data_IF_592724808288
#
_entry.id   IF_592724808288
#
_cell.length_a   1.000
_cell.length_b   1.000
_cell.length_c   1.000
_cell.angle_alpha   90.00
_cell.angle_beta   90.00
_cell.angle_gamma   90.00
#
_symmetry.space_group_name_H-M   'P 1'
#
loop_
_entity.id
_entity.type
_entity.pdbx_description
1 polymer ?
#
# COMPACT_ATOMS: atom_id res chain seq x y z
N UNK A 1 23.26 -12.56 -27.42
CA UNK A 1 22.92 -13.76 -26.67
C UNK A 1 21.59 -15.19 -26.95
N UNK A 2 21.13 -14.46 -27.75
CA UNK A 2 20.02 -15.85 -28.86
C UNK A 2 21.22 -16.97 -29.08
N UNK A 3 22.25 -16.57 -29.94
CA UNK A 3 23.55 -16.91 -30.68
C UNK A 3 24.61 -17.94 -29.50
N UNK A 4 24.62 -17.60 -27.94
CA UNK A 4 24.73 -18.20 -26.87
C UNK A 4 24.18 -19.89 -26.85
N UNK A 5 22.55 -18.90 -26.21
CA UNK A 5 21.83 -20.22 -26.15
C UNK A 5 21.31 -21.32 -27.05
N UNK A 6 21.51 -21.06 -27.92
CA UNK A 6 21.53 -21.70 -29.46
C UNK A 6 22.60 -23.34 -29.42
N UNK A 7 23.85 -22.27 -28.80
CA UNK A 7 25.17 -23.18 -28.89
C UNK A 7 25.32 -23.98 -27.73
N UNK A 8 24.94 -23.60 -26.87
CA UNK A 8 24.73 -24.25 -25.46
C UNK A 8 23.61 -25.28 -25.86
N UNK A 9 22.82 -25.06 -25.68
CA UNK A 9 21.47 -26.24 -26.87
C UNK A 9 21.63 -27.34 -27.82
N UNK A 10 23.28 -26.76 -28.83
CA UNK A 10 23.54 -27.99 -29.16
C UNK A 10 24.67 -28.63 -28.88
N UNK A 11 24.69 -28.40 -27.62
CA UNK A 11 25.93 -29.37 -26.51
C UNK A 11 27.35 -28.38 -26.67
N UNK A 12 28.04 -27.38 -27.30
CA UNK A 12 29.31 -26.88 -27.56
C UNK A 12 30.00 -26.29 -26.67
N UNK A 13 28.80 -25.78 -25.65
CA UNK A 13 29.58 -24.89 -24.76
C UNK A 13 29.29 -25.52 -22.96
N UNK A 14 29.64 -25.55 -22.54
CA UNK A 14 29.37 -25.56 -20.55
C UNK A 14 28.55 -25.09 -20.50
N UNK A 15 27.11 -25.73 -19.67
CA UNK A 15 26.39 -24.50 -19.37
C UNK A 15 26.35 -23.67 -18.20
N UNK A 16 27.14 -24.12 -17.43
CA UNK A 16 27.90 -22.67 -16.25
C UNK A 16 27.90 -21.63 -16.96
N UNK A 17 28.16 -21.21 -17.63
CA UNK A 17 29.21 -19.88 -17.87
C UNK A 17 27.81 -19.22 -18.69
N UNK A 18 27.12 -19.63 -19.17
CA UNK A 18 25.73 -19.21 -19.78
C UNK A 18 24.87 -18.85 -18.49
N UNK A 19 24.79 -19.62 -17.16
CA UNK A 19 23.99 -19.66 -16.62
C UNK A 19 23.82 -18.63 -15.78
N UNK A 20 24.98 -17.88 -15.24
CA UNK A 20 25.53 -16.81 -14.71
C UNK A 20 24.93 -15.30 -15.47
N UNK A 21 25.49 -15.11 -16.23
CA UNK A 21 24.60 -14.00 -17.08
C UNK A 21 23.08 -13.98 -17.30
N UNK A 22 22.80 -15.26 -17.12
CA UNK A 22 20.95 -15.28 -16.92
C UNK A 22 20.66 -14.48 -15.28
N UNK A 23 21.86 -14.92 -14.25
CA UNK A 23 21.28 -14.90 -13.00
C UNK A 23 21.79 -13.36 -12.09
N UNK A 24 22.81 -12.40 -12.95
CA UNK A 24 22.84 -10.72 -12.68
C UNK A 24 22.07 -10.04 -13.14
N UNK A 25 21.72 -10.31 -14.24
CA UNK A 25 20.90 -9.59 -15.02
C UNK A 25 19.53 -9.19 -14.45
N UNK A 26 19.03 -9.92 -13.88
CA UNK A 26 17.31 -9.78 -13.73
C UNK A 26 17.49 -9.15 -12.13
N UNK A 27 18.66 -9.49 -11.47
CA UNK A 27 18.79 -9.15 -9.95
C UNK A 27 18.90 -7.58 -10.30
N UNK A 28 19.00 -6.71 -11.14
CA UNK A 28 19.61 -5.30 -11.34
C UNK A 28 18.20 -4.89 -11.46
N UNK A 29 17.14 -5.07 -11.84
CA UNK A 29 15.83 -4.20 -11.97
C UNK A 29 15.17 -4.58 -10.56
N UNK A 30 15.17 -5.84 -10.03
CA UNK A 30 14.69 -5.76 -8.86
C UNK A 30 14.91 -4.30 -8.42
N UNK A 31 16.47 -4.39 -7.81
CA UNK A 31 17.03 -3.73 -6.63
C UNK A 31 16.50 -2.31 -7.25
N UNK A 32 16.56 -1.45 -8.73
CA UNK A 32 16.24 -0.77 -9.40
C UNK A 32 14.44 -0.30 -8.75
N UNK A 33 13.91 -1.01 -9.51
CA UNK A 33 12.17 -1.27 -9.05
C UNK A 33 12.01 -0.42 -7.61
N UNK A 34 12.53 -1.46 -6.71
CA UNK A 34 12.64 -1.55 -5.08
C UNK A 34 13.04 0.26 -4.57
N UNK A 35 14.26 0.70 -5.24
CA UNK A 35 14.49 2.08 -5.00
C UNK A 35 13.52 3.28 -5.43
N UNK A 36 13.05 3.10 -6.95
CA UNK A 36 12.03 3.94 -7.15
C UNK A 36 10.71 3.89 -6.54
N UNK A 37 10.54 2.67 -5.98
CA UNK A 37 9.53 2.66 -5.71
C UNK A 37 9.15 3.44 -3.91
N UNK A 38 10.52 2.75 -3.71
CA UNK A 38 10.77 3.64 -2.18
C UNK A 38 10.70 5.31 -2.77
N UNK A 39 11.19 6.06 -3.28
CA UNK A 39 11.33 7.10 -3.68
C UNK A 39 9.76 7.92 -4.40
N UNK A 40 8.97 7.07 -5.34
CA UNK A 40 7.52 7.59 -5.54
C UNK A 40 6.45 7.54 -4.83
N UNK A 41 6.92 6.45 -3.58
CA UNK A 41 6.16 6.66 -2.70
C UNK A 41 6.02 7.63 -1.22
N UNK A 42 7.24 8.33 -1.25
CA UNK A 42 7.31 9.84 -0.21
C UNK A 42 7.00 11.11 -1.18
N UNK A 43 6.89 11.08 -2.60
CA UNK A 43 6.12 12.04 -3.71
C UNK A 43 4.82 11.72 -4.08
N UNK A 44 4.21 10.45 -3.96
CA UNK A 44 3.32 10.58 -5.00
C UNK A 44 2.27 9.28 -4.31
N UNK A 45 1.61 9.60 -3.52
CA UNK A 45 0.65 8.53 -2.36
C UNK A 45 -0.61 8.46 -3.44
N UNK A 46 -1.06 8.99 -4.52
CA UNK A 46 -2.04 8.68 -5.31
C UNK A 46 -2.19 7.48 -6.52
N UNK A 47 -0.79 7.76 -6.62
CA UNK A 47 0.14 6.90 -7.55
C UNK A 47 0.00 5.24 -6.84
N UNK A 48 0.12 4.78 -5.37
CA UNK A 48 0.28 3.97 -4.38
C UNK A 48 -1.10 2.95 -5.29
N UNK A 49 -2.01 3.18 -6.03
CA UNK A 49 -2.61 2.37 -6.32
C UNK A 49 -2.44 1.65 -7.70
N UNK A 50 -1.96 2.47 -8.76
CA UNK A 50 -1.84 2.26 -9.81
C UNK A 50 -0.38 1.31 -9.57
N UNK A 51 0.75 2.00 -9.26
CA UNK A 51 1.89 1.48 -8.52
C UNK A 51 1.66 0.04 -8.11
N UNK A 52 0.26 -0.30 -6.90
CA UNK A 52 -0.02 -1.11 -6.97
C UNK A 52 -0.21 -2.89 -7.77
N UNK A 53 -0.78 -2.01 -8.93
CA UNK A 53 -1.37 -2.75 -10.00
C UNK A 53 -0.16 -2.76 -10.89
N UNK A 54 0.77 -1.71 -11.18
CA UNK A 54 1.72 -2.38 -12.37
C UNK A 54 3.26 -3.33 -11.22
N UNK A 55 2.95 -3.13 -10.27
CA UNK A 55 3.70 -4.31 -9.60
C UNK A 55 3.28 -5.26 -9.42
N UNK A 56 1.87 -5.42 -9.55
CA UNK A 56 1.37 -6.71 -9.41
C UNK A 56 1.49 -7.32 -10.28
N UNK A 57 1.18 -6.36 -11.91
CA UNK A 57 1.41 -6.65 -13.18
C UNK A 57 3.29 -7.29 -13.35
N UNK A 58 3.97 -6.10 -12.82
CA UNK A 58 5.66 -6.78 -12.80
C UNK A 58 5.74 -7.83 -12.10
N UNK A 59 5.15 -8.46 -10.85
CA UNK A 59 5.39 -9.73 -10.42
C UNK A 59 4.86 -10.85 -11.55
N UNK A 60 3.32 -10.83 -11.64
CA UNK A 60 3.25 -11.88 -12.60
C UNK A 60 3.90 -11.87 -14.00
N UNK A 61 4.95 -10.94 -14.56
CA UNK A 61 5.70 -10.71 -15.34
C UNK A 61 6.76 -12.08 -14.66
N UNK A 62 7.45 -11.46 -13.96
CA UNK A 62 8.50 -12.12 -13.18
C UNK A 62 7.93 -13.35 -13.07
N UNK A 63 6.79 -13.69 -12.13
CA UNK A 63 6.24 -15.18 -11.82
C UNK A 63 6.64 -16.09 -13.27
N UNK A 64 5.57 -15.63 -13.96
CA UNK A 64 5.52 -16.65 -15.88
C UNK A 64 6.92 -16.46 -16.23
N UNK A 65 7.74 -15.35 -16.34
CA UNK A 65 9.11 -15.52 -16.88
C UNK A 65 10.14 -16.33 -16.22
N UNK A 66 9.66 -16.91 -14.55
CA UNK A 66 10.39 -17.71 -13.90
C UNK A 66 10.04 -19.07 -14.14
N UNK A 67 8.67 -19.31 -14.38
CA UNK A 67 7.99 -20.26 -14.55
C UNK A 67 8.64 -21.02 -16.18
N UNK A 68 8.39 -20.08 -16.96
CA UNK A 68 8.84 -20.41 -18.22
C UNK A 68 10.40 -20.81 -18.20
N UNK A 69 11.31 -20.25 -17.61
CA UNK A 69 12.70 -20.66 -17.64
C UNK A 69 12.72 -22.17 -16.50
N UNK A 70 11.76 -22.09 -15.55
CA UNK A 70 12.20 -23.57 -14.81
C UNK A 70 11.48 -24.77 -16.09
N UNK A 71 10.38 -24.53 -16.88
CA UNK A 71 9.64 -24.83 -18.04
C UNK A 71 11.04 -25.77 -18.94
N UNK A 72 11.80 -24.49 -19.49
CA UNK A 72 13.07 -24.52 -20.20
C UNK A 72 14.17 -25.67 -19.78
N UNK A 73 14.72 -25.03 -18.43
CA UNK A 73 15.32 -26.27 -17.68
C UNK A 73 15.23 -27.94 -17.60
N UNK A 74 13.75 -28.01 -17.16
CA UNK A 74 13.21 -28.81 -16.79
C UNK A 74 13.38 -29.66 -18.52
N UNK A 75 12.70 -29.40 -19.20
CA UNK A 75 12.65 -29.60 -20.93
C UNK A 75 14.29 -29.91 -21.33
N UNK A 76 15.40 -29.25 -21.03
CA UNK A 76 16.81 -29.21 -21.10
C UNK A 76 17.34 -30.46 -20.47
N UNK A 77 16.64 -30.95 -19.00
CA UNK A 77 16.90 -32.10 -18.68
C UNK A 77 17.22 -33.47 -18.71
N UNK A 78 15.34 -33.51 -19.37
CA UNK A 78 14.37 -34.39 -19.78
C UNK A 78 15.05 -34.98 -21.31
N UNK A 79 15.58 -33.56 -22.22
CA UNK A 79 16.13 -33.78 -23.08
C UNK A 79 17.67 -34.26 -23.43
N UNK A 80 18.28 -34.36 -22.43
CA UNK A 80 19.56 -34.68 -21.75
C UNK A 80 19.62 -35.78 -21.26
N UNK A 81 18.34 -36.48 -20.48
CA UNK A 81 17.92 -37.84 -20.24
C UNK A 81 18.11 -38.70 -21.13
N UNK A 82 16.75 -38.53 -22.24
CA UNK A 82 16.59 -38.95 -23.24
C UNK A 82 18.01 -39.56 -24.39
N UNK A 83 19.22 -38.26 -24.38
CA UNK A 83 20.13 -38.87 -24.87
C UNK A 83 21.73 -39.53 -23.52
N UNK A 84 21.04 -40.34 -22.86
CA UNK A 84 21.60 -40.75 -22.13
C UNK A 84 23.11 -40.10 -20.94
N UNK A 85 23.16 -38.66 -21.35
CA UNK A 85 24.15 -38.02 -21.12
C UNK A 85 23.99 -37.90 -20.02
N UNK A 86 24.40 -38.17 -18.68
CA UNK A 86 24.40 -37.77 -16.96
C UNK A 86 24.23 -36.04 -17.02
N UNK A 87 23.27 -35.71 -16.48
CA UNK A 87 23.02 -34.62 -15.89
C UNK A 87 23.93 -34.42 -15.30
N UNK A 88 25.08 -33.79 -15.54
CA UNK A 88 26.57 -33.71 -14.28
C UNK A 88 26.15 -33.21 -12.86
N UNK A 89 26.51 -33.22 -11.82
CA UNK A 89 26.77 -32.47 -10.63
C UNK A 89 26.09 -30.36 -10.25
N UNK A 90 26.51 -30.39 -11.99
CA UNK A 90 26.02 -28.81 -11.88
C UNK A 90 24.61 -28.83 -12.56
N UNK A 91 24.06 -29.39 -13.07
CA UNK A 91 22.59 -29.35 -13.69
C UNK A 91 21.62 -29.35 -12.01
N UNK A 92 22.32 -30.71 -11.05
CA UNK A 92 21.48 -30.49 -9.94
C UNK A 92 21.60 -29.28 -8.90
N UNK A 93 22.86 -29.07 -8.90
CA UNK A 93 22.93 -27.25 -8.15
C UNK A 93 22.06 -26.29 -8.98
N UNK A 94 21.84 -26.24 -10.60
CA UNK A 94 20.98 -25.34 -10.60
C UNK A 94 19.52 -25.89 -10.79
N UNK A 95 18.78 -27.09 -10.66
CA UNK A 95 17.90 -26.88 -10.18
C UNK A 95 17.38 -26.74 -8.62
N UNK A 96 18.47 -26.75 -7.56
CA UNK A 96 18.38 -26.13 -6.24
C UNK A 96 18.45 -24.81 -6.05
N UNK A 97 19.31 -23.87 -6.90
CA UNK A 97 19.18 -22.78 -7.02
C UNK A 97 17.63 -22.09 -7.05
N UNK A 98 17.36 -22.84 -8.48
CA UNK A 98 16.35 -22.07 -9.12
C UNK A 98 14.78 -22.44 -7.74
N UNK A 99 15.08 -23.57 -7.34
CA UNK A 99 13.79 -23.83 -6.12
C UNK A 99 13.75 -23.44 -5.35
N UNK A 100 15.31 -22.79 -4.47
CA UNK A 100 15.43 -21.76 -3.46
C UNK A 100 14.76 -20.42 -3.89
N UNK A 101 15.09 -20.09 -5.01
CA UNK A 101 15.06 -18.90 -5.45
C UNK A 101 13.42 -18.70 -5.58
N UNK A 102 12.28 -19.65 -6.14
CA UNK A 102 11.21 -19.65 -6.49
C UNK A 102 10.27 -19.34 -4.86
N UNK A 103 11.40 -20.03 -3.80
CA UNK A 103 10.16 -19.97 -2.59
C UNK A 103 10.81 -18.26 -1.89
N UNK A 104 12.04 -18.03 -2.24
CA UNK A 104 12.23 -16.75 -1.44
C UNK A 104 11.90 -15.71 -1.81
N UNK A 105 11.32 -16.00 -3.01
CA UNK A 105 11.09 -14.12 -3.36
C UNK A 105 9.52 -13.81 -3.02
N UNK A 106 8.76 -15.29 -3.11
CA UNK A 106 7.25 -14.48 -2.85
C UNK A 106 6.89 -14.37 -1.61
N UNK A 107 8.12 -14.95 -0.36
CA UNK A 107 8.18 -15.06 1.03
C UNK A 107 8.43 -13.49 1.07
N UNK A 108 9.61 -12.75 0.66
CA UNK A 108 10.21 -11.96 0.96
C UNK A 108 8.87 -10.90 0.35
N UNK A 109 8.70 -11.06 -0.73
CA UNK A 109 7.23 -9.88 -0.94
C UNK A 109 6.19 -9.70 -0.35
N UNK A 110 5.82 -11.30 0.00
CA UNK A 110 4.94 -11.24 1.08
C UNK A 110 4.96 -10.15 2.57
N UNK A 111 6.09 -10.48 3.14
CA UNK A 111 6.44 -10.39 3.86
C UNK A 111 6.73 -8.75 3.93
N UNK A 112 7.18 -8.22 2.95
CA UNK A 112 7.45 -6.62 2.46
C UNK A 112 5.54 -6.30 2.78
N UNK A 113 5.01 -6.73 1.50
CA UNK A 113 3.13 -6.49 1.62
C UNK A 113 2.69 -6.21 2.64
N UNK A 114 2.90 -7.57 3.80
CA UNK A 114 1.93 -7.12 5.06
C UNK A 114 2.65 -5.83 6.22
N UNK A 115 3.76 -5.89 5.88
CA UNK A 115 4.47 -4.84 6.79
C UNK A 115 4.11 -3.17 6.32
N UNK A 116 3.82 -3.07 4.71
CA UNK A 116 3.13 -1.85 4.55
C UNK A 116 1.61 -1.57 5.10
N UNK A 117 1.16 -2.74 5.44
CA UNK A 117 -0.14 -2.52 5.55
C UNK A 117 -0.74 -2.84 7.05
N UNK A 118 0.42 -3.05 7.49
CA UNK A 118 0.31 -3.14 8.92
C UNK A 118 -0.08 -2.02 10.07
N UNK A 119 -0.74 -1.88 10.89
CA UNK A 119 -1.58 -0.52 11.03
C UNK A 119 -0.13 -0.23 12.27
N UNK A 120 -0.32 1.43 12.33
CA UNK A 120 1.14 1.91 12.96
C UNK A 120 0.99 1.44 14.54
N UNK A 121 2.06 0.99 15.05
CA UNK A 121 2.33 0.96 16.81
C UNK A 121 1.66 2.08 17.25
N UNK A 122 0.74 1.98 18.01
CA UNK A 122 0.28 2.57 18.96
C UNK A 122 0.93 3.51 19.74
N UNK A 123 2.38 2.94 20.07
CA UNK A 123 3.44 3.08 21.25
C UNK A 123 4.51 4.28 20.55
N UNK A 124 4.44 3.95 19.21
CA UNK A 124 5.78 4.91 18.65
C UNK A 124 4.79 5.71 17.97
N UNK A 125 4.97 7.06 18.43
CA UNK A 125 4.55 8.59 18.40
C UNK A 125 4.83 8.92 17.24
N UNK A 126 6.06 8.22 16.40
CA UNK A 126 6.70 9.05 14.95
C UNK A 126 5.45 8.50 13.97
N UNK A 127 5.22 7.39 14.36
CA UNK A 127 4.46 6.17 13.11
C UNK A 127 3.16 6.90 12.84
N UNK A 128 2.25 6.89 14.45
CA UNK A 128 0.91 7.86 14.37
C UNK A 128 1.34 8.91 13.69
N UNK A 129 2.37 9.64 14.09
CA UNK A 129 1.73 11.17 13.34
C UNK A 129 2.09 10.87 11.64
N UNK A 130 2.66 9.87 10.94
CA UNK A 130 2.88 10.17 9.47
C UNK A 130 1.55 9.57 9.04
N UNK A 131 0.88 8.49 9.98
CA UNK A 131 -0.16 7.57 9.48
C UNK A 131 -1.00 9.05 9.51
N UNK A 132 -1.34 9.87 10.19
CA UNK A 132 -2.02 10.97 10.67
C UNK A 132 -2.00 12.02 9.52
N UNK A 133 -0.82 12.03 9.32
CA UNK A 133 -0.34 13.22 8.20
C UNK A 133 -0.90 12.80 6.83
N UNK A 134 -0.80 11.53 6.37
CA UNK A 134 -1.22 10.67 5.44
C UNK A 134 -2.86 10.65 4.96
N UNK A 135 -3.76 10.29 6.71
CA UNK A 135 -4.75 10.67 6.61
C UNK A 135 -5.63 12.35 6.37
N UNK A 136 -4.81 13.35 6.82
CA UNK A 136 -5.37 14.71 6.34
C UNK A 136 -5.24 14.41 4.64
N UNK A 137 -4.03 14.54 3.93
CA UNK A 137 -3.11 14.56 2.81
C UNK A 137 -4.57 13.78 1.96
N UNK A 138 -5.23 12.27 2.21
CA UNK A 138 -6.01 11.82 1.39
C UNK A 138 -7.16 12.93 1.84
N UNK A 139 -7.78 13.27 3.12
CA UNK A 139 -9.16 13.72 3.38
C UNK A 139 -9.09 14.97 2.17
N UNK A 140 -7.90 15.79 2.08
CA UNK A 140 -7.98 17.08 1.82
C UNK A 140 -7.81 17.01 -0.10
N UNK A 141 -7.25 15.75 -0.37
CA UNK A 141 -7.36 15.08 -1.78
C UNK A 141 -8.79 15.39 -2.30
N UNK A 142 -9.43 14.20 -1.88
CA UNK A 142 -10.72 14.14 -2.15
C UNK A 142 -11.82 15.00 -1.68
N UNK A 143 -11.60 15.88 -1.26
CA UNK A 143 -12.22 16.73 -0.89
C UNK A 143 -11.74 18.60 -1.40
N UNK A 144 -12.19 19.08 -2.61
CA UNK A 144 -12.37 20.53 -2.68
C UNK A 144 -12.48 21.34 -2.37
N UNK A 145 -11.69 21.50 -0.93
CA UNK A 145 -11.64 22.46 0.34
C UNK A 145 -11.41 24.01 0.17
N UNK A 146 -12.26 24.98 0.01
CA UNK A 146 -13.37 24.79 1.11
C UNK A 146 -14.63 24.13 0.51
N UNK A 147 -15.04 23.49 0.71
CA UNK A 147 -16.63 22.63 0.11
C UNK A 147 -18.02 22.58 0.81
N UNK A 148 -18.73 23.51 0.06
CA UNK A 148 -20.10 24.41 0.40
C UNK A 148 -20.88 22.71 0.72
N UNK A 149 -21.11 22.04 1.37
CA UNK A 149 -22.20 21.10 1.98
C UNK A 149 -23.71 20.98 1.83
N UNK A 150 -24.49 22.14 2.25
CA UNK A 150 -25.28 22.99 2.07
C UNK A 150 -25.52 24.62 1.98
N UNK A 151 -26.62 25.08 1.96
CA UNK A 151 -26.81 26.80 1.56
C UNK A 151 -26.31 27.80 2.79
N UNK A 152 -26.24 26.66 4.07
CA UNK A 152 -25.51 27.55 5.16
C UNK A 152 -24.17 26.84 5.85
N UNK A 153 -23.69 25.56 5.39
CA UNK A 153 -22.88 24.63 5.89
C UNK A 153 -21.63 25.00 5.16
N UNK A 154 -20.53 25.21 4.96
CA UNK A 154 -18.99 25.47 4.57
C UNK A 154 -17.99 24.48 5.24
N UNK A 155 -17.66 23.41 4.86
CA UNK A 155 -16.25 22.49 5.26
C UNK A 155 -15.28 23.76 4.83
N UNK A 156 -14.39 24.01 5.62
CA UNK A 156 -13.13 24.36 6.02
C UNK A 156 -12.15 23.58 5.57
N UNK A 157 -12.07 23.12 7.01
CA UNK A 157 -10.47 22.09 6.91
C UNK A 157 -10.50 21.15 7.52
N UNK A 158 -9.70 20.28 7.38
CA UNK A 158 -9.42 19.03 8.53
C UNK A 158 -7.86 18.74 9.52
N UNK A 159 -8.28 18.97 10.61
CA UNK A 159 -6.98 19.03 11.63
C UNK A 159 -6.97 17.33 12.16
N UNK A 160 -5.73 17.42 13.00
CA UNK A 160 -5.74 16.89 14.14
C UNK A 160 -4.83 17.49 15.30
N UNK A 161 -5.61 16.99 16.05
CA UNK A 161 -5.53 17.36 17.81
C UNK A 161 -5.04 15.80 18.25
N UNK A 162 -4.22 15.81 18.66
CA UNK A 162 -3.56 14.65 19.32
C UNK A 162 -4.43 13.26 18.36
N UNK A 163 -5.12 12.51 19.44
CA UNK A 163 -5.93 11.39 18.46
C UNK A 163 -7.07 12.11 18.15
N UNK A 164 -7.44 13.11 18.27
CA UNK A 164 -8.60 13.91 17.67
C UNK A 164 -8.41 14.22 16.26
N UNK A 165 -9.26 13.64 15.33
CA UNK A 165 -9.93 14.17 13.89
C UNK A 165 -10.43 15.07 14.31
N UNK A 166 -10.37 16.61 13.28
CA UNK A 166 -11.00 17.51 13.83
C UNK A 166 -11.89 18.32 12.29
N UNK A 167 -13.06 18.34 11.89
CA UNK A 167 -13.36 18.66 11.24
C UNK A 167 -14.15 20.07 11.50
N UNK A 168 -13.51 21.25 10.12
CA UNK A 168 -13.53 22.48 10.88
C UNK A 168 -14.54 23.29 9.75
N UNK A 169 -15.70 23.36 10.18
CA UNK A 169 -17.22 23.76 9.29
C UNK A 169 -17.11 25.26 9.54
N UNK A 170 -17.31 26.43 8.68
CA UNK A 170 -18.27 27.94 8.75
C UNK A 170 -19.59 27.43 8.29
N UNK A 171 -20.62 28.00 9.24
CA UNK A 171 -21.74 28.46 9.74
C UNK A 171 -22.07 30.03 8.58
N UNK A 172 -23.18 29.92 7.88
CA UNK A 172 -23.56 31.14 7.00
C UNK A 172 -24.70 31.98 8.58
N UNK A 173 -24.48 33.48 7.86
CA UNK A 173 -24.97 34.31 9.00
C UNK A 173 -26.39 33.99 9.18
N UNK A 174 -26.94 33.48 7.71
CA UNK A 174 -28.37 33.04 7.90
C UNK A 174 -28.55 31.75 8.72
N UNK A 175 -28.07 31.39 9.50
CA UNK A 175 -27.77 29.86 10.22
C UNK A 175 -28.82 30.59 11.50
N UNK A 176 -28.99 31.97 11.93
CA UNK A 176 -29.97 32.16 13.07
C UNK A 176 -28.52 32.17 14.76
N UNK A 177 -28.79 33.05 15.24
CA UNK A 177 -28.39 33.37 16.52
C UNK A 177 -28.05 32.30 17.27
N UNK A 178 -28.71 30.90 17.08
CA UNK A 178 -28.03 29.57 18.26
C UNK A 178 -27.94 28.12 17.31
N UNK A 179 -27.30 27.57 17.50
CA UNK A 179 -26.74 26.45 17.22
C UNK A 179 -27.10 25.49 18.56
N UNK A 180 -27.82 25.10 18.01
CA UNK A 180 -27.81 23.84 19.89
C UNK A 180 -27.22 22.43 19.15
N UNK A 181 -26.31 22.26 19.73
CA UNK A 181 -25.28 21.49 19.06
C UNK A 181 -25.63 20.17 19.73
N UNK A 182 -26.11 20.17 20.96
CA UNK A 182 -27.05 18.91 21.54
C UNK A 182 -27.84 18.17 21.06
N UNK A 183 -28.60 18.90 20.17
CA UNK A 183 -29.88 18.63 19.44
C UNK A 183 -28.98 18.26 17.72
N UNK A 184 -28.47 18.79 17.61
CA UNK A 184 -27.34 18.32 16.33
C UNK A 184 -27.02 16.97 16.77
N UNK A 185 -25.93 16.87 17.76
CA UNK A 185 -25.60 15.97 18.05
C UNK A 185 -25.86 14.67 18.17
N UNK A 186 -27.30 14.48 18.94
CA UNK A 186 -28.41 13.46 18.91
C UNK A 186 -29.10 13.18 17.61
N UNK A 187 -29.29 14.02 16.82
CA UNK A 187 -30.06 13.91 15.53
C UNK A 187 -29.22 13.15 14.36
N UNK A 188 -27.82 13.48 14.24
CA UNK A 188 -26.76 13.24 13.37
C UNK A 188 -25.82 11.79 14.15
N UNK A 189 -26.53 11.56 15.20
CA UNK A 189 -25.19 10.51 16.20
C UNK A 189 -25.35 9.19 15.02
N UNK A 190 -26.30 8.35 14.47
CA UNK A 190 -25.94 7.69 13.71
C UNK A 190 -25.02 7.88 12.44
N UNK A 191 -25.26 8.84 11.91
CA UNK A 191 -24.29 8.77 10.40
C UNK A 191 -22.87 9.15 10.77
N UNK A 192 -22.71 9.89 12.06
CA UNK A 192 -21.77 10.68 12.93
C UNK A 192 -20.52 9.25 13.38
N UNK A 193 -21.18 8.62 13.70
CA UNK A 193 -20.86 6.74 14.50
C UNK A 193 -20.52 6.01 12.87
N UNK A 194 -21.22 6.10 11.86
CA UNK A 194 -20.93 5.43 11.02
C UNK A 194 -19.66 6.03 10.10
N UNK A 195 -19.53 6.99 10.39
CA UNK A 195 -18.13 7.55 9.38
C UNK A 195 -16.69 7.66 10.51
N UNK A 196 -17.24 7.77 11.73
CA UNK A 196 -16.24 7.94 12.84
C UNK A 196 -15.85 6.18 12.78
N UNK A 197 -16.63 4.84 13.12
CA UNK A 197 -16.29 3.40 12.62
C UNK A 197 -15.88 3.00 11.83
N UNK A 198 -15.69 3.81 10.40
CA UNK A 198 -14.70 3.81 9.45
C UNK A 198 -13.50 4.02 9.14
N UNK A 199 -13.34 5.65 9.85
CA UNK A 199 -11.75 6.09 10.33
C UNK A 199 -11.72 5.18 11.72
N UNK A 200 -11.65 4.81 12.30
CA UNK A 200 -11.45 4.10 13.85
C UNK A 200 -10.22 3.35 13.66
N UNK A 201 -8.79 3.54 13.81
CA UNK A 201 -7.45 3.00 13.89
C UNK A 201 -7.15 2.87 15.06
N UNK A 202 -7.10 1.40 16.00
CA UNK A 202 -6.45 1.62 17.12
C UNK A 202 -4.98 2.04 17.44
N UNK A 203 -5.43 3.34 18.27
CA UNK A 203 -3.92 3.67 18.48
C UNK A 203 -3.55 5.33 17.68
N UNK A 204 -4.19 5.34 16.98
CA UNK A 204 -4.15 6.33 15.84
C UNK A 204 -5.16 7.42 16.06
N UNK A 205 -6.89 7.37 16.13
CA UNK A 205 -7.85 8.09 15.80
C UNK A 205 -8.65 7.44 17.34
N UNK A 206 -9.00 7.94 18.46
CA UNK A 206 -9.58 7.90 19.25
C UNK A 206 -10.75 8.76 19.55
N UNK A 207 -11.34 10.12 18.70
CA UNK A 207 -12.43 10.40 18.63
C UNK A 207 -12.08 11.25 17.25
N UNK A 208 -13.36 12.01 17.51
CA UNK A 208 -13.72 13.12 16.14
C UNK A 208 -14.44 13.65 16.39
N UNK A 209 -13.96 15.14 16.52
CA UNK A 209 -14.75 16.62 16.47
C UNK A 209 -14.91 17.28 15.76
N UNK A 210 -16.35 17.91 15.73
CA UNK A 210 -16.72 18.68 14.57
C UNK A 210 -16.67 20.02 15.10
N UNK A 211 -16.13 21.18 14.60
CA UNK A 211 -16.09 22.62 15.48
C UNK A 211 -16.72 23.41 14.32
N UNK A 212 -17.65 24.51 14.73
CA UNK A 212 -18.74 25.27 14.02
C UNK A 212 -18.43 26.12 14.53
N UNK A 213 -17.78 27.38 13.20
CA UNK A 213 -17.51 28.68 13.82
C UNK A 213 -18.38 29.66 13.18
N UNK A 214 -19.18 29.48 13.90
CA UNK A 214 -20.45 31.06 13.61
C UNK A 214 -20.54 32.37 14.35
N UNK A 215 -20.24 33.69 13.43
CA UNK A 215 -19.73 34.79 13.57
C UNK A 215 -18.23 34.85 15.18
N UNK A 216 -17.14 33.87 14.92
CA UNK A 216 -16.08 34.04 15.04
C UNK A 216 -16.15 33.50 16.75
N UNK A 217 -17.11 33.10 16.54
CA UNK A 217 -17.51 31.95 18.14
C UNK A 217 -17.16 30.91 17.75
N UNK A 218 -15.95 29.77 18.11
CA UNK A 218 -16.44 28.09 17.98
C UNK A 218 -17.15 27.47 18.95
N UNK A 219 -18.02 26.54 18.31
CA UNK A 219 -18.83 25.86 19.02
C UNK A 219 -18.28 24.09 18.50
N UNK A 220 -18.30 23.05 19.61
CA UNK A 220 -18.02 21.92 19.19
C UNK A 220 -18.58 20.78 20.11
N UNK A 221 -18.79 19.63 19.01
CA UNK A 221 -18.98 18.60 19.48
C UNK A 221 -17.82 17.11 19.10
N UNK A 222 -17.82 16.91 20.31
CA UNK A 222 -16.73 15.53 20.03
C UNK A 222 -17.86 13.99 19.99
N UNK A 223 -17.83 13.26 19.19
CA UNK A 223 -17.80 11.98 19.25
C UNK A 223 -16.50 10.40 19.08
N UNK A 224 -17.28 9.99 20.10
CA UNK A 224 -16.00 9.06 20.82
C UNK A 224 -16.86 7.37 20.87
N UNK A 225 -16.24 6.35 21.11
CA UNK A 225 -16.82 4.84 21.45
C UNK A 225 -17.53 4.78 21.58
N UNK A 226 -17.66 5.68 22.66
CA UNK A 226 -18.96 5.58 24.10
C UNK A 226 -20.16 6.13 23.65
N UNK A 227 -20.15 7.20 22.43
CA UNK A 227 -21.28 7.45 22.23
C UNK A 227 -21.92 6.74 20.98
N UNK A 228 -21.09 5.78 20.61
CA UNK A 228 -21.30 4.62 19.60
C UNK A 228 -21.62 3.25 19.72
N UNK A 229 -21.37 2.97 21.17
CA UNK A 229 -21.87 1.28 21.52
C UNK A 229 -22.85 1.24 22.29
N UNK A 230 -24.15 2.41 22.35
CA UNK A 230 -25.29 2.30 22.89
C UNK A 230 -26.48 2.55 21.69
N UNK A 231 -25.93 1.96 20.52
CA UNK A 231 -27.16 1.94 19.71
C UNK A 231 -27.03 0.98 18.34
#
# INVERSE_FOLDING_TARGET
MIGAIAKTARGERPLGVTYWLWYIVPGIPIVIIDAVSIALSEEYPEIIYWNAFAFWAAFILLLTAKAFLVYLIGYGVILSARKRKPTGFWGWIAIIIVVINMIRLPVSYYTSLMTAFEPPDPSDAQSVRVYQEQMLRQARAQTSLPKQIDSVTTLEGFTFDGLTFVYQYALDEEFGDRLDIERLKTHRLPELCKTFASMQTDGVLERVRYEYSLHGETVSMTIDQSDCDGK
#
